data_IF_037100472278
#
_entry.id   IF_037100472278
#
_cell.length_a   1.000
_cell.length_b   1.000
_cell.length_c   1.000
_cell.angle_alpha   90.00
_cell.angle_beta   90.00
_cell.angle_gamma   90.00
#
_symmetry.space_group_name_H-M   'P 1'
#
loop_
_entity.id
_entity.type
_entity.pdbx_description
1 polymer ?
#
# COMPACT_ATOMS: atom_id res chain seq x y z
N UNK A 1 -9.09 -15.85 0.70
CA UNK A 1 -8.96 -14.13 -0.01
C UNK A 1 -7.93 -13.49 1.39
N UNK A 2 -6.74 -13.38 1.08
CA UNK A 2 -6.35 -12.99 2.12
C UNK A 2 -6.11 -11.24 2.03
N UNK A 3 -6.07 -10.63 2.96
CA UNK A 3 -6.14 -8.90 2.87
C UNK A 3 -4.35 -8.56 3.17
N UNK A 4 -4.02 -8.23 2.05
CA UNK A 4 -2.64 -7.56 1.88
C UNK A 4 -2.93 -5.99 3.19
N UNK A 5 -1.44 -6.09 3.68
CA UNK A 5 -1.11 -4.81 4.66
C UNK A 5 -1.57 -3.54 4.51
N UNK A 6 -1.67 -3.26 3.03
CA UNK A 6 -2.58 -1.41 2.56
C UNK A 6 -4.03 -1.77 2.96
N UNK A 7 -4.75 -2.96 2.76
CA UNK A 7 -6.15 -2.80 3.52
C UNK A 7 -6.17 -2.50 4.81
N UNK A 8 -5.59 -3.52 5.53
CA UNK A 8 -5.49 -3.38 7.09
C UNK A 8 -5.01 -1.65 7.56
N UNK A 9 -4.21 -1.56 6.95
CA UNK A 9 -3.94 -0.11 7.11
C UNK A 9 -4.57 1.10 6.61
N UNK A 10 -5.81 0.62 5.80
CA UNK A 10 -6.73 1.76 5.49
C UNK A 10 -7.65 1.54 6.08
N UNK A 11 -8.24 0.17 7.23
CA UNK A 11 -9.17 0.05 8.02
C UNK A 11 -9.00 0.96 9.28
N UNK A 12 -7.37 0.73 9.36
CA UNK A 12 -6.91 1.29 10.82
C UNK A 12 -6.64 2.98 10.69
N UNK A 13 -6.36 3.09 9.88
CA UNK A 13 -7.14 4.74 9.26
C UNK A 13 -8.49 5.15 9.24
N UNK A 14 -9.20 4.16 8.70
CA UNK A 14 -10.78 4.52 8.70
C UNK A 14 -11.21 4.99 10.19
N UNK A 15 -10.93 3.68 11.29
CA UNK A 15 -11.38 4.24 12.62
C UNK A 15 -10.86 5.69 13.13
N UNK A 16 -9.76 6.69 12.68
CA UNK A 16 -9.84 7.96 13.01
C UNK A 16 -10.10 8.81 11.94
N UNK A 17 -10.29 8.31 10.58
CA UNK A 17 -10.69 9.62 9.81
C UNK A 17 -12.08 8.58 8.63
N UNK A 18 -13.22 9.28 8.84
CA UNK A 18 -14.30 8.89 7.74
C UNK A 18 -13.76 8.69 6.38
N UNK A 19 -12.69 9.70 6.01
CA UNK A 19 -11.92 9.79 4.60
C UNK A 19 -11.58 8.32 4.02
N UNK A 20 -11.38 7.23 5.00
CA UNK A 20 -10.87 6.08 4.52
C UNK A 20 -11.93 5.21 4.77
N UNK A 21 -13.25 4.92 5.06
CA UNK A 21 -14.17 4.00 5.20
C UNK A 21 -14.20 3.34 3.89
N UNK A 22 -14.56 3.88 2.70
CA UNK A 22 -14.48 3.57 1.65
C UNK A 22 -13.14 3.51 0.77
N UNK A 23 -13.54 2.89 -0.33
CA UNK A 23 -12.39 2.73 -1.19
C UNK A 23 -12.72 4.20 -1.98
N UNK A 24 -13.75 4.53 -2.58
CA UNK A 24 -14.09 5.69 -3.39
C UNK A 24 -13.56 6.80 -2.50
N UNK A 25 -13.35 7.28 -1.27
CA UNK A 25 -13.39 8.29 -0.26
C UNK A 25 -11.99 8.15 -0.33
N UNK A 26 -11.43 7.06 0.38
CA UNK A 26 -9.50 6.65 0.46
C UNK A 26 -8.93 7.16 -1.08
N UNK A 27 -9.42 6.46 -1.77
CA UNK A 27 -8.71 6.76 -3.33
C UNK A 27 -8.77 8.10 -3.74
N UNK A 28 -9.77 8.97 -3.31
CA UNK A 28 -9.81 10.79 -3.51
C UNK A 28 -8.79 11.62 -2.75
N UNK A 29 -8.71 11.22 -1.07
CA UNK A 29 -7.60 11.45 -0.74
C UNK A 29 -5.89 11.28 -1.66
N UNK A 30 -6.13 9.70 -1.51
CA UNK A 30 -4.21 9.28 -2.10
C UNK A 30 -4.22 9.66 -3.62
N UNK A 31 -4.98 9.71 -4.34
CA UNK A 31 -4.92 10.55 -5.66
C UNK A 31 -5.03 8.74 -6.77
N UNK A 32 -5.46 8.24 -6.31
CA UNK A 32 -5.70 6.85 -7.36
C UNK A 32 -7.64 6.31 -7.47
N UNK A 33 -7.66 5.72 -8.66
CA UNK A 33 -9.19 5.39 -9.08
C UNK A 33 -9.55 4.10 -7.61
N UNK A 34 -10.76 3.93 -7.09
CA UNK A 34 -11.13 3.28 -6.28
C UNK A 34 -11.21 1.51 -6.59
N UNK A 35 -11.26 1.27 -7.81
CA UNK A 35 -10.22 -0.06 -8.90
C UNK A 35 -9.41 -0.55 -8.37
N UNK A 36 -8.00 0.85 -8.71
CA UNK A 36 -6.89 0.48 -8.43
C UNK A 36 -6.58 0.08 -6.97
N UNK A 37 -7.25 1.14 -5.93
CA UNK A 37 -6.96 0.41 -5.12
C UNK A 37 -7.80 -0.62 -4.32
N UNK A 38 -9.01 -1.29 -4.93
CA UNK A 38 -9.55 -2.52 -4.76
C UNK A 38 -8.40 -3.82 -5.17
N UNK A 39 -8.13 -3.58 -6.65
CA UNK A 39 -6.59 -4.63 -6.70
C UNK A 39 -5.67 -4.20 -6.35
N UNK A 40 -4.80 -3.36 -5.29
CA UNK A 40 -3.86 -3.40 -4.33
C UNK A 40 -3.95 -3.82 -3.28
N UNK A 41 -5.12 -3.89 -2.48
CA UNK A 41 -5.60 -4.05 -1.51
C UNK A 41 -5.69 -5.91 -1.43
N UNK A 42 -6.44 -6.38 -2.50
CA UNK A 42 -6.64 -7.63 -2.53
C UNK A 42 -4.97 -8.32 -3.31
N UNK A 43 -4.06 -7.83 -3.55
CA UNK A 43 -3.08 -8.60 -4.02
C UNK A 43 -2.99 -9.13 -5.53
N UNK A 44 -4.14 -8.07 -6.11
CA UNK A 44 -4.32 -8.57 -7.71
C UNK A 44 -3.16 -7.63 -8.52
N UNK A 45 -2.93 -6.77 -8.28
CA UNK A 45 -2.01 -5.36 -8.56
C UNK A 45 -1.31 -5.07 -7.73
N UNK A 46 0.08 -5.01 -7.79
CA UNK A 46 1.34 -4.50 -7.36
C UNK A 46 1.19 -2.68 -7.11
N UNK A 47 1.43 -2.24 -6.13
CA UNK A 47 0.90 -0.83 -6.07
C UNK A 47 2.68 0.41 -6.87
N UNK A 48 2.43 1.16 -7.30
CA UNK A 48 3.80 1.89 -7.76
C UNK A 48 4.39 2.48 -6.45
N UNK A 49 5.12 2.86 -6.27
CA UNK A 49 6.21 3.62 -4.69
C UNK A 49 5.68 4.85 -5.05
N UNK A 50 5.14 5.62 -5.66
CA UNK A 50 4.52 7.04 -5.17
C UNK A 50 2.82 6.54 -4.48
N UNK A 51 2.29 5.65 -4.75
CA UNK A 51 1.37 5.00 -3.78
C UNK A 51 1.50 4.58 -2.77
N UNK A 52 2.56 3.72 -2.94
CA UNK A 52 2.80 3.20 -1.33
C UNK A 52 3.25 4.46 -0.50
N UNK A 53 3.78 5.73 -1.04
CA UNK A 53 4.51 6.31 0.07
C UNK A 53 3.36 7.15 0.38
N UNK A 54 2.33 7.84 -0.69
CA UNK A 54 1.24 8.32 -0.12
C UNK A 54 0.24 7.73 1.30
N UNK A 55 -0.25 6.52 0.76
CA UNK A 55 -0.46 5.41 1.68
C UNK A 55 -0.03 5.52 2.65
N UNK A 56 1.49 5.10 2.87
CA UNK A 56 1.83 5.14 4.43
C UNK A 56 2.21 6.66 5.07
N UNK A 57 2.11 7.91 3.90
CA UNK A 57 1.41 9.05 4.44
C UNK A 57 0.10 9.33 5.35
N UNK A 58 -0.83 9.42 4.40
CA UNK A 58 -2.30 9.63 4.64
C UNK A 58 -2.97 8.14 5.28
N UNK A 59 -2.31 7.34 5.87
CA UNK A 59 -2.91 6.27 6.92
C UNK A 59 -1.65 6.41 7.92
N UNK A 60 -1.10 6.57 8.09
CA UNK A 60 -0.06 6.76 9.09
C UNK A 60 0.29 5.50 9.43
N UNK A 61 1.21 4.96 8.27
CA UNK A 61 1.05 3.42 8.31
C UNK A 61 2.71 3.38 7.73
N UNK A 62 3.60 3.60 8.47
CA UNK A 62 5.20 3.94 7.73
C UNK A 62 5.75 2.24 7.43
N UNK A 63 4.94 1.19 7.87
CA UNK A 63 5.66 -0.28 7.57
C UNK A 63 4.88 -0.66 6.44
N UNK A 64 4.09 -0.12 5.67
CA UNK A 64 3.79 -0.21 4.39
C UNK A 64 4.86 -0.25 3.26
N UNK A 65 5.83 1.03 4.07
CA UNK A 65 7.46 1.63 3.10
C UNK A 65 8.21 0.23 3.07
N UNK A 66 8.36 -0.39 4.19
CA UNK A 66 9.13 -1.52 4.76
C UNK A 66 8.73 -2.54 4.02
N UNK A 67 7.45 -3.03 4.09
CA UNK A 67 7.00 -3.91 3.48
C UNK A 67 6.95 -4.68 1.46
N UNK A 68 6.97 -3.27 0.81
CA UNK A 68 7.34 -2.81 -0.69
C UNK A 68 8.46 -3.07 -0.41
N UNK A 69 9.27 -2.52 -0.26
CA UNK A 69 10.95 -2.85 -0.06
C UNK A 69 11.53 -4.14 0.26
N UNK A 70 11.20 -4.67 0.81
CA UNK A 70 11.34 -6.08 0.99
C UNK A 70 10.96 -7.05 -0.25
N UNK A 71 9.50 -6.66 -0.36
CA UNK A 71 8.71 -8.07 -1.32
C UNK A 71 8.54 -7.49 -2.51
N UNK A 72 8.40 -5.97 -2.91
CA UNK A 72 8.17 -5.84 -3.99
C UNK A 72 8.46 -4.86 -5.17
N UNK A 73 10.05 -3.93 -3.73
CA UNK A 73 10.17 -3.03 -5.33
C UNK A 73 11.42 -3.54 -5.82
N UNK A 74 12.00 -2.93 -6.93
CA UNK A 74 12.93 -4.07 -8.11
C UNK A 74 14.34 -3.54 -7.15
N UNK A 75 14.28 -2.58 -6.85
CA UNK A 75 15.78 -1.78 -6.57
C UNK A 75 16.11 -2.95 -4.85
N UNK A 76 14.98 -3.55 -4.28
CA UNK A 76 15.31 -4.40 -3.26
C UNK A 76 15.36 -5.66 -3.55
N UNK A 77 15.02 -5.73 -4.48
CA UNK A 77 15.24 -6.98 -5.07
C UNK A 77 16.54 -7.25 -5.99
N UNK A 78 17.06 -6.29 -6.32
CA UNK A 78 18.49 -6.17 -6.60
C UNK A 78 19.45 -6.07 -6.28
N UNK A 79 19.27 -5.45 -5.05
CA UNK A 79 20.02 -5.35 -3.91
C UNK A 79 20.24 -6.70 -3.21
N UNK A 80 19.19 -7.87 -2.98
CA UNK A 80 19.31 -8.63 -2.34
C UNK A 80 19.94 -9.93 -3.13
N UNK A 81 20.13 -9.98 -4.79
CA UNK A 81 21.03 -10.45 -5.42
C UNK A 81 22.54 -11.09 -5.52
N UNK A 82 22.71 -9.50 -4.91
CA UNK A 82 24.68 -9.99 -4.94
C UNK A 82 24.91 -10.23 -3.37
N UNK A 83 23.97 -11.05 -2.63
CA UNK A 83 24.43 -11.63 -1.10
C UNK A 83 23.95 -12.58 -1.03
N UNK A 84 24.40 -13.78 -2.32
CA UNK A 84 24.60 -15.10 -2.03
C UNK A 84 25.71 -15.71 -2.84
N UNK A 85 27.03 -14.72 -3.49
CA UNK A 85 27.79 -15.56 -3.18
C UNK A 85 28.76 -15.94 -2.19
#
# INVERSE_FOLDING_TARGET
>A
MNDTPYYKARLRAAERDSAFESRQSAGAVIGIGSTRLYQIERGIRLPHEDEVIVMAKEYDAPELIHYYCEHVCAIGAYCKKDNND
#
